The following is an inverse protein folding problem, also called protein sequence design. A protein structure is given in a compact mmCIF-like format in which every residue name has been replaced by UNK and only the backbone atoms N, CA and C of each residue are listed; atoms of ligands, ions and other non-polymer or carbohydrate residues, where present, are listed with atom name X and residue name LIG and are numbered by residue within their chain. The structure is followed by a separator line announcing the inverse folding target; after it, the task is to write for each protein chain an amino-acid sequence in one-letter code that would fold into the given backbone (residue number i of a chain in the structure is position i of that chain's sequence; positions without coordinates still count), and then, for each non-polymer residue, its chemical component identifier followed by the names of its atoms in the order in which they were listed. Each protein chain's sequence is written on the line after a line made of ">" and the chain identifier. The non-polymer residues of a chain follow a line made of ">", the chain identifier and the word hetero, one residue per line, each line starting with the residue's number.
data_IF_358982296459
#
_entry.id   IF_358982296459
#
_cell.length_a   1.000
_cell.length_b   1.000
_cell.length_c   1.000
_cell.angle_alpha   90.00
_cell.angle_beta   90.00
_cell.angle_gamma   90.00
#
_symmetry.space_group_name_H-M   'P 1'
#
loop_
_entity.id
_entity.type
_entity.pdbx_description
1 polymer ?
#
# COMPACT_ATOMS: atom_id res chain seq x y z
N UNK A 1 -7.46 -4.72 13.56
CA UNK A 1 -6.78 -3.87 12.33
C UNK A 1 -7.86 -2.53 12.17
N UNK A 2 -8.79 -2.84 11.47
CA UNK A 2 -9.61 -1.91 11.12
C UNK A 2 -10.45 -1.01 12.28
N UNK A 3 -10.52 -1.68 13.33
CA UNK A 3 -11.06 -0.69 14.98
C UNK A 3 -10.34 0.29 15.17
N UNK A 4 -9.09 0.49 15.04
CA UNK A 4 -8.28 1.78 15.13
C UNK A 4 -8.20 2.76 13.83
N UNK A 5 -9.23 3.06 13.16
CA UNK A 5 -9.94 4.01 12.02
C UNK A 5 -10.63 4.52 12.10
N UNK A 6 -11.00 5.78 12.41
CA UNK A 6 -12.01 6.71 12.48
C UNK A 6 -12.08 7.67 10.74
N UNK A 7 -13.35 7.47 10.68
CA UNK A 7 -13.92 8.32 9.82
C UNK A 7 -14.75 9.22 9.94
N UNK A 8 -14.79 11.02 10.09
CA UNK A 8 -15.74 11.95 11.13
C UNK A 8 -16.72 11.41 10.02
N UNK A 9 -17.91 11.72 10.49
CA UNK A 9 -19.32 11.14 9.82
C UNK A 9 -19.98 12.79 9.13
N UNK A 10 -20.03 12.47 7.68
CA UNK A 10 -20.60 14.02 7.14
C UNK A 10 -22.10 14.11 7.67
N UNK A 11 -22.51 15.64 7.68
CA UNK A 11 -23.49 16.07 7.83
C UNK A 11 -24.37 16.39 6.78
N UNK A 12 -24.60 15.65 5.89
CA UNK A 12 -25.53 15.75 5.01
C UNK A 12 -26.15 17.26 4.70
N UNK A 13 -27.35 17.33 5.39
CA UNK A 13 -28.31 18.77 5.87
C UNK A 13 -27.38 20.25 5.75
N UNK A 14 -26.16 19.91 5.87
CA UNK A 14 -25.20 20.99 6.23
C UNK A 14 -24.48 21.44 5.46
N UNK A 15 -24.06 20.33 4.07
CA UNK A 15 -23.05 19.78 3.24
C UNK A 15 -23.95 20.65 1.67
N UNK A 16 -22.95 21.46 1.00
CA UNK A 16 -23.38 21.93 -0.44
C UNK A 16 -21.76 21.72 -0.97
N UNK A 17 -22.23 21.95 -2.92
CA UNK A 17 -21.29 21.91 -3.39
C UNK A 17 -19.62 22.48 -2.88
N UNK A 18 -20.41 23.77 -2.48
CA UNK A 18 -18.88 24.87 -1.96
C UNK A 18 -18.80 24.71 -0.55
N UNK A 19 -18.94 23.65 0.46
CA UNK A 19 -19.20 23.57 1.95
C UNK A 19 -19.01 21.94 2.18
N UNK A 20 -17.89 21.58 3.12
CA UNK A 20 -18.12 20.09 3.30
C UNK A 20 -18.09 20.18 4.58
N UNK A 21 -19.45 19.76 5.49
CA UNK A 21 -19.72 19.80 6.92
C UNK A 21 -19.50 18.61 8.13
N UNK A 22 -18.82 18.37 8.36
CA UNK A 22 -18.61 16.60 9.36
C UNK A 22 -18.22 16.87 10.50
N UNK A 23 -18.37 15.94 11.78
CA UNK A 23 -17.86 16.12 12.94
C UNK A 23 -16.23 16.52 13.04
N UNK A 24 -16.58 17.26 14.06
CA UNK A 24 -15.33 17.88 14.31
C UNK A 24 -14.83 16.97 15.09
N UNK A 25 -13.44 16.48 14.65
CA UNK A 25 -12.44 15.90 15.56
C UNK A 25 -11.70 16.27 16.37
N UNK A 26 -11.27 16.10 17.75
CA UNK A 26 -10.20 16.93 18.23
C UNK A 26 -9.37 15.74 18.40
N UNK A 27 -8.12 16.04 18.08
CA UNK A 27 -6.50 14.72 18.59
C UNK A 27 -5.53 15.24 18.42
N UNK A 28 -4.51 14.41 18.57
CA UNK A 28 -3.15 14.73 18.23
C UNK A 28 -2.53 14.74 16.75
N UNK A 29 -1.60 15.72 16.42
CA UNK A 29 -1.27 15.44 14.93
C UNK A 29 -0.90 13.69 14.73
N UNK A 30 -0.66 13.32 13.80
CA UNK A 30 -0.03 11.76 13.55
C UNK A 30 1.57 11.69 13.74
N UNK A 31 1.70 12.58 13.01
CA UNK A 31 3.63 13.45 13.20
C UNK A 31 4.24 14.45 14.58
N UNK A 32 3.21 14.36 15.20
CA UNK A 32 3.61 14.54 17.16
C UNK A 32 3.62 13.51 17.86
N UNK A 33 5.28 12.89 17.72
CA UNK A 33 5.42 11.85 18.37
C UNK A 33 5.84 11.91 19.57
N UNK A 34 6.09 13.00 20.07
CA UNK A 34 6.20 13.63 21.47
C UNK A 34 4.98 13.65 22.23
N UNK A 35 3.52 14.25 21.33
CA UNK A 35 2.24 14.23 21.87
C UNK A 35 1.44 13.08 21.88
N UNK A 36 1.68 12.19 20.75
CA UNK A 36 1.50 11.07 21.08
C UNK A 36 1.94 9.91 22.00
N UNK A 37 3.39 10.30 22.29
CA UNK A 37 3.89 9.25 23.92
C UNK A 37 3.77 9.84 24.95
N UNK A 38 3.19 11.23 24.87
CA UNK A 38 2.93 11.66 26.67
C UNK A 38 1.61 11.41 26.67
N UNK A 39 0.47 11.38 25.53
CA UNK A 39 -0.78 10.56 25.93
C UNK A 39 -1.09 9.26 26.08
N UNK A 40 0.45 8.65 26.15
CA UNK A 40 0.27 6.85 26.30
C UNK A 40 -0.21 6.38 24.82
N UNK A 41 -0.40 6.66 23.89
CA UNK A 41 -0.68 5.93 22.95
C UNK A 41 0.34 5.13 21.92
N UNK A 42 0.10 3.74 21.80
CA UNK A 42 1.17 2.90 21.01
C UNK A 42 1.23 3.56 19.63
N UNK A 43 2.59 3.61 19.43
CA UNK A 43 2.97 3.94 18.03
C UNK A 43 2.62 3.03 17.11
N UNK A 44 3.32 2.05 17.57
CA UNK A 44 2.92 0.33 16.48
C UNK A 44 1.58 0.34 16.37
N UNK A 45 0.55 0.44 17.34
CA UNK A 45 -0.86 0.03 16.97
C UNK A 45 -1.28 0.96 16.00
N UNK A 46 -0.81 2.39 15.74
CA UNK A 46 -1.26 3.63 15.18
C UNK A 46 -0.61 3.13 13.76
N UNK A 47 0.32 2.66 13.21
CA UNK A 47 1.40 2.32 11.95
C UNK A 47 0.49 1.26 11.72
N UNK A 48 0.24 -0.15 12.26
CA UNK A 48 -0.65 -0.85 11.83
C UNK A 48 -2.04 -0.51 11.62
N UNK A 49 -2.91 -0.13 11.72
CA UNK A 49 -4.10 0.64 11.50
C UNK A 49 -3.67 1.37 10.37
N UNK A 50 -2.85 2.12 9.57
CA UNK A 50 -2.60 2.88 8.46
C UNK A 50 -2.25 1.60 7.61
N UNK A 51 -1.37 0.98 7.84
CA UNK A 51 -0.86 0.12 6.75
C UNK A 51 -1.81 -1.10 6.39
N UNK A 52 -2.42 -1.08 7.65
CA UNK A 52 -3.80 -2.36 7.29
C UNK A 52 -4.78 -1.83 6.27
N UNK A 53 -5.19 -0.53 6.86
CA UNK A 53 -6.42 0.76 6.18
C UNK A 53 -5.94 0.36 4.38
N UNK A 54 -4.63 0.81 4.23
CA UNK A 54 -3.56 1.03 3.14
C UNK A 54 -3.88 -0.15 2.19
N UNK A 55 -3.57 -1.55 2.59
CA UNK A 55 -3.21 -2.65 2.10
C UNK A 55 -4.42 -2.73 2.29
N UNK A 56 -5.88 -3.66 3.16
CA UNK A 56 -6.81 -3.68 2.50
C UNK A 56 -8.11 -2.35 1.93
N UNK A 57 -7.75 -1.45 1.81
CA UNK A 57 -8.44 -0.72 0.76
C UNK A 57 -7.52 -1.00 -0.73
N UNK A 58 -6.53 -0.64 -1.05
CA UNK A 58 -5.87 -0.93 -2.16
C UNK A 58 -5.82 -2.61 -2.78
N UNK A 59 -5.59 -3.33 -2.06
CA UNK A 59 -5.71 -4.79 -2.47
C UNK A 59 -6.67 -5.98 -2.85
N UNK A 60 -7.54 -5.16 -1.37
CA UNK A 60 -8.89 -5.98 -1.16
C UNK A 60 -10.50 -4.68 -1.98
N UNK A 61 -10.56 -3.69 -1.65
CA UNK A 61 -11.13 -3.25 -2.34
C UNK A 61 -11.10 -2.66 -3.16
N UNK A 62 -9.63 -2.06 -3.81
CA UNK A 62 -9.12 -1.25 -5.31
C UNK A 62 -9.39 0.36 -4.67
N UNK A 63 -9.28 0.59 -3.73
CA UNK A 63 -9.53 2.08 -2.94
C UNK A 63 -8.22 2.46 -2.97
N UNK A 64 -7.32 3.55 -3.07
CA UNK A 64 -6.33 4.61 -1.82
C UNK A 64 -6.70 5.93 -1.83
N UNK A 65 -6.00 6.00 -0.83
CA UNK A 65 -5.86 7.62 -0.54
C UNK A 65 -4.73 7.84 -1.14
N UNK A 66 -5.03 9.15 -1.85
CA UNK A 66 -3.83 9.55 -2.49
C UNK A 66 -2.83 10.78 -1.61
N UNK A 67 -3.59 10.96 -0.66
CA UNK A 67 -2.72 11.85 0.30
C UNK A 67 -2.62 11.89 2.04
N UNK A 68 -1.54 10.58 2.12
CA UNK A 68 -1.57 10.53 4.25
C UNK A 68 -0.87 11.45 4.32
N UNK A 69 -0.89 12.78 4.24
CA UNK A 69 0.25 13.28 5.09
C UNK A 69 -0.50 13.97 6.18
N UNK A 70 0.40 14.39 7.18
CA UNK A 70 0.02 14.47 8.27
C UNK A 70 -1.02 15.69 8.85
N UNK A 71 -1.68 16.66 7.26
CA UNK A 71 -2.56 17.40 8.22
C UNK A 71 -3.44 16.99 8.09
N UNK A 72 -4.16 15.54 7.29
CA UNK A 72 -5.23 14.94 7.04
C UNK A 72 -5.54 13.55 8.07
N UNK A 73 -4.17 13.63 8.75
CA UNK A 73 -4.15 12.41 9.67
C UNK A 73 -4.40 13.03 11.65
N UNK A 74 -4.93 12.16 12.00
CA UNK A 74 -5.02 12.37 13.49
C UNK A 74 -5.25 11.53 14.43
N UNK A 75 -4.67 11.40 15.37
CA UNK A 75 -5.04 10.31 16.67
C UNK A 75 -5.75 10.93 17.30
N UNK A 76 -7.10 10.51 17.78
CA UNK A 76 -8.27 10.80 18.84
C UNK A 76 -7.91 10.42 20.39
N UNK A 77 -8.84 10.49 21.02
CA UNK A 77 -8.87 10.67 22.28
C UNK A 77 -8.51 8.60 22.91
N UNK A 78 -9.08 7.92 21.78
CA UNK A 78 -9.08 6.74 21.99
C UNK A 78 -8.04 6.30 21.25
N UNK A 79 -6.84 6.91 20.98
CA UNK A 79 -6.18 6.09 20.34
C UNK A 79 -6.20 4.99 18.74
N UNK A 80 -7.51 5.91 17.81
CA UNK A 80 -7.61 5.82 16.15
C UNK A 80 -7.11 6.84 15.74
N UNK A 81 -6.88 6.09 14.63
CA UNK A 81 -6.25 7.05 13.67
C UNK A 81 -7.38 7.78 12.42
N UNK A 82 -7.43 8.88 12.70
CA UNK A 82 -8.64 9.83 12.44
C UNK A 82 -8.03 9.90 10.46
N UNK A 83 -9.08 10.16 9.54
CA UNK A 83 -8.51 10.65 8.50
C UNK A 83 -9.64 11.39 7.74
N UNK A 84 -9.39 13.03 7.88
CA UNK A 84 -10.18 13.90 7.56
C UNK A 84 -10.37 14.28 6.06
N UNK A 85 -9.64 13.94 5.11
CA UNK A 85 -9.80 14.62 3.88
C UNK A 85 -9.38 13.38 2.77
N UNK A 86 -11.06 13.08 2.30
CA UNK A 86 -11.03 12.30 1.17
C UNK A 86 -11.10 12.71 -0.54
N UNK A 87 -10.29 13.79 -0.80
CA UNK A 87 -10.39 14.60 -1.74
C UNK A 87 -9.52 14.29 -2.46
N UNK A 88 -8.72 13.49 -2.49
CA UNK A 88 -7.67 12.62 -3.20
C UNK A 88 -7.69 11.00 -2.79
N UNK A 89 -9.12 10.70 -3.05
CA UNK A 89 -9.34 9.25 -3.26
C UNK A 89 -8.70 9.00 -4.95
N UNK A 90 -8.44 7.55 -4.69
CA UNK A 90 -8.57 6.60 -6.25
C UNK A 90 -9.15 5.55 -6.27
N UNK A 91 -9.12 4.65 -7.52
CA UNK A 91 -9.43 3.39 -7.74
C UNK A 91 -8.36 2.78 -9.00
N UNK A 92 -8.04 1.72 -7.92
CA UNK A 92 -7.57 0.95 -8.68
C UNK A 92 -8.40 0.06 -9.74
N UNK A 93 -8.29 -0.19 -11.02
CA UNK A 93 -9.10 -0.90 -11.97
C UNK A 93 -8.72 -2.26 -11.61
N UNK A 94 -9.65 -3.41 -12.14
CA UNK A 94 -9.82 -4.65 -12.00
C UNK A 94 -7.96 -5.85 -12.57
N UNK A 95 -8.02 -5.24 -13.09
CA UNK A 95 -6.60 -5.85 -14.41
C UNK A 95 -5.63 -5.39 -13.55
N UNK A 96 -5.02 -4.17 -13.17
CA UNK A 96 -4.13 -3.61 -12.19
C UNK A 96 -4.14 -4.19 -10.81
N UNK A 97 -5.17 -4.23 -10.49
CA UNK A 97 -5.70 -4.79 -8.87
C UNK A 97 -5.40 -6.41 -8.93
N UNK A 98 -5.45 -6.90 -10.08
CA UNK A 98 -4.80 -8.44 -9.91
C UNK A 98 -4.00 -8.54 -9.84
N UNK A 99 -3.15 -7.36 -11.06
CA UNK A 99 -1.42 -7.49 -11.18
C UNK A 99 -0.71 -7.45 -10.07
N UNK A 100 -1.25 -6.36 -9.18
CA UNK A 100 -0.53 -5.98 -7.85
C UNK A 100 -0.54 -7.14 -6.81
N UNK A 101 -1.82 -7.79 -6.76
CA UNK A 101 -1.93 -9.15 -6.10
C UNK A 101 -1.34 -10.05 -6.60
N UNK A 102 -0.94 -10.17 -7.60
CA UNK A 102 0.21 -11.28 -8.19
C UNK A 102 1.54 -10.76 -8.42
N UNK A 103 2.02 -9.45 -8.44
CA UNK A 103 3.33 -9.13 -7.51
C UNK A 103 3.63 -9.51 -6.25
N UNK A 104 2.59 -9.20 -5.31
CA UNK A 104 2.77 -9.70 -3.81
C UNK A 104 2.88 -11.34 -3.72
N UNK A 105 1.72 -12.28 -4.54
CA UNK A 105 1.98 -13.41 -4.77
C UNK A 105 3.78 -14.25 -5.10
N UNK A 106 3.83 -13.34 -5.90
CA UNK A 106 5.29 -13.96 -6.63
C UNK A 106 6.46 -13.68 -5.65
N UNK A 107 6.42 -12.03 -5.13
CA UNK A 107 7.47 -11.95 -4.30
C UNK A 107 7.55 -12.50 -2.72
N UNK A 108 5.92 -12.68 -2.19
CA UNK A 108 6.32 -13.32 -1.27
C UNK A 108 5.55 -14.24 -0.77
N UNK A 109 5.18 -15.12 -1.64
CA UNK A 109 5.17 -16.75 -1.25
C UNK A 109 5.81 -17.43 -2.26
N UNK A 110 5.82 -17.30 -3.56
CA UNK A 110 7.06 -18.03 -4.45
C UNK A 110 7.91 -17.70 -4.21
N UNK A 111 8.49 -16.63 -4.04
CA UNK A 111 9.54 -16.03 -3.84
C UNK A 111 10.30 -16.05 -5.52
N UNK A 112 9.40 -15.82 -6.51
CA UNK A 112 9.28 -15.71 -7.80
C UNK A 112 9.79 -14.21 -8.30
N UNK A 113 11.25 -14.19 -8.30
CA UNK A 113 11.79 -12.70 -8.74
C UNK A 113 11.23 -12.89 -10.46
N UNK A 114 11.10 -13.69 -10.93
CA UNK A 114 11.29 -13.49 -12.42
C UNK A 114 9.60 -13.31 -12.92
N UNK A 115 9.20 -14.10 -12.25
CA UNK A 115 7.43 -13.87 -12.30
C UNK A 115 6.99 -12.21 -11.61
N UNK A 116 7.65 -12.14 -10.82
CA UNK A 116 7.41 -10.36 -10.38
C UNK A 116 7.64 -9.76 -11.07
N UNK A 117 9.05 -9.76 -11.83
CA UNK A 117 9.53 -8.89 -12.80
C UNK A 117 8.42 -8.62 -14.24
N UNK A 118 8.04 -10.19 -14.62
CA UNK A 118 7.12 -10.11 -15.58
C UNK A 118 6.07 -9.58 -15.40
N UNK A 119 5.16 -9.56 -14.23
CA UNK A 119 4.09 -8.58 -13.86
C UNK A 119 4.59 -7.19 -13.78
N UNK A 120 5.20 -6.56 -13.49
CA UNK A 120 5.94 -5.21 -13.30
C UNK A 120 5.91 -4.88 -14.73
N UNK A 121 6.27 -5.78 -15.97
CA UNK A 121 5.79 -5.27 -17.29
C UNK A 121 5.21 -5.08 -17.96
N UNK A 122 4.16 -5.90 -17.16
CA UNK A 122 2.54 -6.12 -17.87
C UNK A 122 1.60 -4.72 -16.94
N UNK A 123 1.99 -4.49 -15.91
CA UNK A 123 1.41 -3.11 -15.51
C UNK A 123 2.07 -1.65 -16.61
N UNK A 124 3.19 -1.93 -16.57
CA UNK A 124 3.66 -0.90 -17.64
C UNK A 124 3.74 -0.56 -18.89
N UNK A 125 3.80 -1.82 -19.40
CA UNK A 125 3.62 -2.08 -20.92
C UNK A 125 2.00 -1.40 -21.42
N UNK A 126 2.21 -0.41 -21.83
CA UNK A 126 1.23 0.58 -22.98
C UNK A 126 1.99 1.19 -23.85
N UNK A 127 2.30 -0.31 -24.46
CA UNK A 127 2.60 -0.12 -26.10
C UNK A 127 3.97 -0.59 -26.60
N UNK A 128 4.88 -1.28 -25.61
CA UNK A 128 6.24 -1.43 -26.38
C UNK A 128 7.03 -2.90 -25.73
N UNK A 129 6.81 -4.46 -26.21
CA UNK A 129 7.35 -5.32 -25.80
C UNK A 129 8.78 -4.93 -26.62
N UNK A 130 9.46 -4.98 -25.62
CA UNK A 130 11.25 -5.30 -26.00
C UNK A 130 11.52 -7.21 -25.87
N UNK A 131 12.31 -7.53 -26.38
CA UNK A 131 12.72 -8.66 -26.70
C UNK A 131 12.94 -9.96 -25.53
N UNK A 132 12.00 -11.03 -25.10
CA UNK A 132 11.90 -11.40 -23.48
C UNK A 132 13.05 -11.83 -22.76
N UNK A 133 14.47 -11.91 -23.59
CA UNK A 133 15.18 -13.01 -23.09
C UNK A 133 16.39 -11.21 -22.36
N UNK A 134 16.02 -10.35 -22.77
CA UNK A 134 16.62 -9.46 -21.80
C UNK A 134 16.05 -8.64 -20.67
N UNK A 135 14.47 -8.83 -21.10
CA UNK A 135 13.57 -8.63 -19.98
C UNK A 135 13.90 -9.30 -18.94
N UNK A 136 14.12 -10.76 -19.06
CA UNK A 136 14.33 -11.60 -18.18
C UNK A 136 15.45 -11.28 -17.02
N UNK A 137 16.48 -10.77 -17.47
CA UNK A 137 18.00 -10.56 -17.10
C UNK A 137 17.75 -9.05 -16.09
N UNK A 138 17.24 -8.47 -16.54
CA UNK A 138 16.72 -6.70 -16.05
C UNK A 138 15.59 -7.01 -14.57
N UNK A 139 14.67 -8.39 -14.89
CA UNK A 139 13.59 -8.53 -13.93
C UNK A 139 14.50 -9.20 -12.70
N UNK A 140 15.18 -9.94 -12.69
CA UNK A 140 15.91 -10.82 -12.28
C UNK A 140 16.54 -10.14 -11.38
N UNK A 141 17.52 -8.98 -11.99
CA UNK A 141 18.23 -8.25 -11.34
C UNK A 141 17.51 -6.77 -10.32
N UNK A 142 16.35 -6.67 -11.07
CA UNK A 142 15.48 -6.08 -9.88
C UNK A 142 14.63 -7.02 -8.71
N UNK A 143 14.38 -8.11 -8.62
CA UNK A 143 14.08 -8.47 -7.96
C UNK A 143 14.73 -9.35 -6.70
N UNK A 144 16.37 -9.91 -7.22
CA UNK A 144 17.10 -9.83 -6.84
C UNK A 144 17.17 -9.09 -5.17
N UNK A 145 17.07 -7.93 -5.02
CA UNK A 145 16.93 -7.33 -3.90
C UNK A 145 15.95 -6.96 -3.50
N UNK A 146 14.33 -7.77 -4.28
CA UNK A 146 13.36 -7.66 -3.29
C UNK A 146 13.19 -9.37 -2.07
N UNK A 147 13.94 -9.53 -1.52
CA UNK A 147 14.03 -10.23 -0.66
C UNK A 147 12.55 -10.14 0.66
N UNK A 148 12.42 -10.67 1.57
CA UNK A 148 11.51 -10.73 2.54
C UNK A 148 12.60 -9.91 3.89
N UNK A 149 13.75 -10.27 3.88
CA UNK A 149 14.89 -9.26 4.66
C UNK A 149 14.48 -7.97 4.47
N UNK A 150 15.49 -7.89 2.62
CA UNK A 150 15.21 -6.18 1.94
C UNK A 150 14.25 -5.53 1.98
N UNK A 151 12.91 -6.05 1.99
CA UNK A 151 11.35 -5.15 1.90
C UNK A 151 11.83 -4.22 3.89
N UNK A 152 12.08 -5.64 4.40
CA UNK A 152 12.25 -4.90 5.91
C UNK A 152 13.34 -4.04 6.20
N UNK A 153 14.37 -3.96 5.76
CA UNK A 153 16.15 -3.11 6.10
C UNK A 153 15.90 -1.87 5.05
N UNK A 154 15.46 -1.86 3.45
CA UNK A 154 15.38 -1.03 2.59
C UNK A 154 14.14 0.00 2.96
N UNK A 155 14.48 1.17 2.51
CA UNK A 155 13.46 2.20 2.56
C UNK A 155 12.68 1.88 0.68
N UNK A 156 11.51 2.61 1.45
CA UNK A 156 10.11 2.67 -0.04
C UNK A 156 10.98 3.25 -0.80
N UNK A 157 11.99 4.87 -0.31
CA UNK A 157 11.99 5.57 -1.60
C UNK A 157 12.94 4.76 -2.51
N UNK A 158 14.00 3.95 -1.76
CA UNK A 158 14.82 3.25 -2.58
C UNK A 158 14.46 2.19 -3.60
N UNK A 159 13.16 1.51 -3.18
CA UNK A 159 12.25 0.67 -4.14
C UNK A 159 11.78 1.47 -4.93
N UNK A 160 11.05 2.86 -4.98
CA UNK A 160 11.01 3.81 -5.73
C UNK A 160 11.68 4.15 -6.83
N UNK A 161 12.62 4.33 -6.21
CA UNK A 161 13.80 4.69 -7.69
C UNK A 161 14.12 3.21 -8.20
N UNK A 162 14.74 2.24 -7.60
CA UNK A 162 14.36 1.10 -8.43
C UNK A 162 13.54 1.02 -10.01
N UNK A 163 11.93 1.00 -9.14
CA UNK A 163 10.87 0.60 -9.81
C UNK A 163 10.70 2.25 -10.86
N UNK A 164 11.03 3.17 -10.82
CA UNK A 164 11.33 4.18 -11.78
C UNK A 164 12.84 4.47 -12.66
N UNK A 165 13.72 3.50 -12.23
CA UNK A 165 15.09 3.06 -13.52
C UNK A 165 14.61 1.98 -14.32
N UNK A 166 13.88 1.56 -13.63
CA UNK A 166 13.01 0.33 -14.61
C UNK A 166 12.13 0.68 -15.67
N UNK A 167 10.95 1.60 -15.01
CA UNK A 167 10.45 2.32 -15.82
C UNK A 167 11.02 2.76 -16.89
N UNK A 168 11.92 3.59 -16.88
CA UNK A 168 12.84 4.54 -17.63
C UNK A 168 13.36 3.53 -18.50
N UNK A 169 13.92 2.76 -18.15
CA UNK A 169 14.75 1.76 -19.29
C UNK A 169 13.74 0.86 -19.85
N UNK A 170 13.00 0.77 -19.87
CA UNK A 170 11.71 -0.25 -20.74
C UNK A 170 10.62 0.82 -20.94
N UNK A 171 10.63 2.25 -21.16
CA UNK A 171 10.00 3.26 -22.19
C UNK A 171 8.56 3.01 -21.21
N UNK A 172 8.78 2.98 -20.12
CA UNK A 172 7.33 2.19 -19.93
C UNK A 172 6.67 3.39 -18.96
N UNK A 173 5.71 4.07 -19.50
CA UNK A 173 4.88 4.56 -18.48
C UNK A 173 4.14 4.20 -17.01
N UNK A 174 4.69 4.26 -15.95
CA UNK A 174 3.61 4.16 -14.86
C UNK A 174 2.27 4.79 -14.58
N UNK A 175 1.15 4.05 -14.86
CA UNK A 175 -0.16 4.57 -14.46
C UNK A 175 0.15 5.32 -13.23
N UNK A 176 -1.05 6.97 -13.54
CA UNK A 176 -1.04 7.97 -12.46
C UNK A 176 -1.35 7.29 -10.99
N UNK A 177 -1.97 6.54 -10.83
CA UNK A 177 -2.66 5.66 -9.78
C UNK A 177 -1.48 5.02 -9.15
N UNK A 178 -1.06 4.30 -9.78
CA UNK A 178 0.93 3.54 -9.11
C UNK A 178 1.78 4.58 -8.43
N UNK A 179 1.76 5.70 -9.46
CA UNK A 179 2.52 6.73 -8.62
C UNK A 179 2.01 7.46 -7.59
N UNK A 180 0.89 7.90 -7.41
CA UNK A 180 -0.29 8.29 -6.30
C UNK A 180 0.14 7.02 -4.87
N UNK A 181 -0.07 6.05 -5.35
CA UNK A 181 -0.39 4.95 -4.72
C UNK A 181 1.60 4.85 -3.96
N UNK A 182 2.44 4.62 -4.49
CA UNK A 182 3.99 4.79 -4.14
C UNK A 182 4.24 6.29 -3.32
N UNK A 183 3.44 7.20 -3.51
CA UNK A 183 3.53 8.37 -2.88
C UNK A 183 3.49 7.85 -1.51
N UNK A 184 2.11 6.94 -1.05
CA UNK A 184 1.64 7.08 0.10
C UNK A 184 2.30 6.24 1.03
N UNK A 185 2.87 5.06 0.39
CA UNK A 185 3.85 4.25 1.06
C UNK A 185 5.12 5.09 1.78
N UNK A 186 5.24 6.09 0.83
CA UNK A 186 6.66 6.79 2.11
C UNK A 186 6.18 8.17 2.63
N UNK A 187 4.66 8.25 3.15
CA UNK A 187 4.38 9.09 4.23
C UNK A 187 3.94 7.70 5.36
N UNK A 188 3.76 6.50 4.83
CA UNK A 188 3.57 5.37 5.75
C UNK A 188 4.75 5.08 6.54
N UNK A 189 5.78 5.16 5.73
CA UNK A 189 7.20 4.74 6.19
C UNK A 189 7.22 5.90 7.07
N UNK A 190 7.61 6.98 6.87
CA UNK A 190 7.91 8.38 7.51
C UNK A 190 7.42 8.42 9.03
N UNK A 191 5.64 7.52 8.95
CA UNK A 191 5.63 7.75 10.17
C UNK A 191 5.83 6.30 10.94
N UNK A 192 6.06 5.29 10.21
CA UNK A 192 6.78 3.78 11.12
C UNK A 192 7.88 4.31 11.74
N UNK A 193 8.58 5.11 10.97
CA UNK A 193 10.34 5.48 11.53
C UNK A 193 9.92 6.61 12.78
N UNK A 194 8.80 7.25 12.54
CA UNK A 194 8.53 8.28 13.77
C UNK A 194 7.98 7.78 15.10
N UNK A 195 6.97 6.90 14.58
CA UNK A 195 6.15 6.25 15.48
C UNK A 195 6.72 5.32 16.29
N UNK A 196 7.27 3.92 15.49
CA UNK A 196 7.34 2.68 15.94
C UNK A 196 8.78 2.49 15.20
N UNK A 197 9.87 3.08 15.38
CA UNK A 197 11.37 2.81 14.93
C UNK A 197 12.09 1.53 14.84
N UNK A 198 11.50 0.56 16.24
CA UNK A 198 12.31 -0.59 16.60
C UNK A 198 11.15 -1.92 16.18
N UNK A 199 9.74 -1.37 15.20
CA UNK A 199 8.85 -2.03 14.54
C UNK A 199 9.42 -2.70 13.56
N UNK A 200 9.53 -3.95 12.97
CA UNK A 200 9.46 -4.48 11.99
C UNK A 200 7.84 -4.91 11.58
N UNK A 201 7.36 -4.79 10.19
CA UNK A 201 6.38 -5.42 9.74
C UNK A 201 6.01 -6.39 9.00
N UNK A 202 7.33 -7.36 8.67
CA UNK A 202 7.30 -8.37 8.32
C UNK A 202 7.08 -9.76 9.58
N UNK A 203 7.45 -9.37 11.03
CA UNK A 203 7.75 -9.57 11.86
C UNK A 203 6.46 -9.84 12.89
N UNK A 204 5.47 -8.49 12.69
CA UNK A 204 4.50 -8.97 13.09
C UNK A 204 3.32 -9.92 13.00
N UNK A 205 3.05 -10.27 13.67
CA UNK A 205 1.84 -12.15 13.58
C UNK A 205 0.33 -10.76 13.36
N UNK A 206 0.37 -10.04 13.31
CA UNK A 206 -1.46 -9.72 13.19
C UNK A 206 -0.85 -8.96 11.49
N UNK A 207 -0.29 -8.82 10.99
CA UNK A 207 0.60 -8.40 9.47
C UNK A 207 0.84 -9.68 9.01
N UNK A 208 1.64 -10.65 9.33
CA UNK A 208 1.90 -12.01 8.56
C UNK A 208 0.69 -12.67 8.60
N UNK A 209 0.21 -12.64 9.51
CA UNK A 209 -1.38 -13.22 9.54
C UNK A 209 -2.37 -12.84 8.23
N UNK A 210 -2.46 -11.56 8.69
CA UNK A 210 -3.23 -10.88 7.21
C UNK A 210 -3.13 -10.95 5.98
N UNK A 211 -1.72 -10.86 5.63
CA UNK A 211 -1.08 -11.36 4.46
C UNK A 211 -1.07 -13.01 4.11
N UNK A 212 -0.75 -13.63 5.18
CA UNK A 212 -1.28 -14.67 4.39
C UNK A 212 -2.31 -15.67 4.38
N UNK A 213 -3.92 -14.27 5.08
CA UNK A 213 -5.32 -14.74 4.76
C UNK A 213 -4.95 -14.27 3.21
N UNK A 214 -4.82 -13.15 3.01
CA UNK A 214 -4.94 -12.38 1.37
C UNK A 214 -4.39 -13.36 0.82
N UNK A 215 -2.97 -13.96 1.15
CA UNK A 215 -2.65 -15.17 0.22
C UNK A 215 -3.22 -16.31 -0.03
N UNK A 216 -4.14 -16.91 0.94
CA UNK A 216 -4.64 -17.59 0.13
C UNK A 216 -5.68 -17.76 -0.58
N UNK A 217 -6.46 -16.13 0.04
CA UNK A 217 -7.43 -15.96 -1.24
C UNK A 217 -7.13 -15.96 -2.39
N UNK A 218 -6.00 -15.31 -2.62
CA UNK A 218 -5.30 -15.18 -4.28
C UNK A 218 -4.93 -16.27 -5.00
N UNK A 219 -4.92 -17.08 -3.85
CA UNK A 219 -4.73 -18.80 -4.72
C UNK A 219 -5.71 -19.74 -4.71
N UNK A 220 -6.73 -19.07 -4.13
CA UNK A 220 -8.04 -20.24 -4.51
C UNK A 220 -8.56 -18.84 -5.82
N UNK A 221 -8.77 -18.26 -5.70
CA UNK A 221 -9.10 -17.64 -7.70
C UNK A 221 -8.26 -18.08 -8.21
N UNK A 222 -7.02 -18.18 -8.31
CA UNK A 222 -6.88 -18.89 -9.16
C UNK A 222 -6.59 -20.31 -9.35
N UNK A 223 -7.15 -20.81 -8.64
CA UNK A 223 -7.48 -22.69 -8.68
C UNK A 223 -8.99 -23.06 -9.56
N UNK A 224 -9.61 -21.34 -9.08
CA UNK A 224 -10.76 -21.20 -9.83
C UNK A 224 -10.86 -21.03 -11.53
N UNK A 225 -10.17 -20.21 -12.05
CA UNK A 225 -9.77 -20.23 -12.89
C UNK A 225 -9.14 -20.72 -13.44
N UNK A 226 -7.89 -21.99 -13.26
CA UNK A 226 -7.43 -22.83 -13.59
C UNK A 226 -8.76 -24.23 -14.23
N UNK A 227 -9.45 -24.01 -13.16
CA UNK A 227 -10.66 -25.43 -13.56
C UNK A 227 -11.39 -25.00 -14.76
N UNK A 228 -11.92 -23.28 -14.49
CA UNK A 228 -12.55 -22.73 -15.59
C UNK A 228 -12.15 -22.93 -16.83
N UNK A 229 -10.83 -22.77 -17.00
CA UNK A 229 -10.08 -22.90 -18.52
C UNK A 229 -9.81 -23.91 -19.14
N UNK A 230 -10.26 -25.07 -17.75
CA UNK A 230 -10.02 -26.77 -18.35
C UNK A 230 -11.27 -27.08 -18.98
N UNK A 231 -12.47 -26.32 -19.33
CA UNK A 231 -13.53 -27.02 -19.48
C UNK A 231 -13.74 -26.65 -21.54
#
# INVERSE_FOLDING_TARGET
>A
LGRNIKVPDVYWDFTSERVLTMERVSGLRIDDAPAIRKAGFDGVELVKALLFSTFEGGLRHGLFHGDLHAGNLLVDDQGRVVFLDFGIMGRIDPRTRWLLRELVYALLVKKDHAAAGKIVVLMGAVGTVKPEGQAAKDLEAFATPLTMKSLGDMSYADIGKQLGALADAYDVKLPRELVLIGKQFLYVERYMKLLAPRWQMMSDPQLTGYFANFMVDVSREHKDDENDSGA
#
